data_IF_356432681727
#
_entry.id   IF_356432681727
#
_cell.length_a   1.000
_cell.length_b   1.000
_cell.length_c   1.000
_cell.angle_alpha   90.00
_cell.angle_beta   90.00
_cell.angle_gamma   90.00
#
_symmetry.space_group_name_H-M   'P 1'
#
loop_
_entity.id
_entity.type
_entity.pdbx_description
1 polymer ?
#
# COMPACT_ATOMS: atom_id res chain seq x y z
N UNK A 1 -15.42 24.57 20.62
CA UNK A 1 -14.49 23.92 20.01
C UNK A 1 -12.89 23.80 20.81
N UNK A 2 -12.56 23.14 21.60
CA UNK A 2 -11.17 22.98 22.15
C UNK A 2 -10.49 23.30 20.92
N UNK A 3 -9.41 24.64 21.10
CA UNK A 3 -8.17 24.31 20.57
C UNK A 3 -7.18 22.98 20.99
N UNK A 4 -6.38 22.57 19.58
CA UNK A 4 -5.78 21.61 20.22
C UNK A 4 -4.86 22.04 21.05
N UNK A 5 -4.38 21.01 22.23
CA UNK A 5 -3.39 21.27 23.04
C UNK A 5 -2.06 20.31 23.03
N UNK A 6 -0.88 20.76 23.51
CA UNK A 6 0.33 20.08 23.00
C UNK A 6 0.44 18.43 23.47
N UNK A 7 -0.47 17.93 23.72
CA UNK A 7 -1.15 16.51 24.50
C UNK A 7 -2.50 15.66 23.32
N UNK A 8 -3.30 16.86 22.96
CA UNK A 8 -4.48 16.21 21.91
C UNK A 8 -4.60 17.18 20.97
N UNK A 9 -4.66 15.92 20.11
CA UNK A 9 -5.07 16.69 18.59
C UNK A 9 -6.34 16.96 18.84
N UNK A 10 -6.94 17.80 17.48
CA UNK A 10 -8.14 18.39 17.00
C UNK A 10 -8.76 16.94 17.04
N UNK A 11 -10.01 16.88 16.57
CA UNK A 11 -10.98 16.26 16.39
C UNK A 11 -10.72 15.26 15.00
N UNK A 12 -10.80 13.72 15.15
CA UNK A 12 -10.51 12.70 14.64
C UNK A 12 -11.03 11.43 14.81
N UNK A 13 -11.58 10.95 14.46
CA UNK A 13 -11.91 9.32 14.68
C UNK A 13 -11.82 8.41 13.57
N UNK A 14 -10.73 7.86 13.44
CA UNK A 14 -10.57 6.69 12.78
C UNK A 14 -11.80 4.72 12.70
N UNK A 15 -12.58 4.61 12.41
CA UNK A 15 -12.93 3.27 12.72
C UNK A 15 -12.96 2.47 11.69
N UNK A 16 -12.19 1.13 11.97
CA UNK A 16 -11.40 0.32 11.31
C UNK A 16 -12.87 -0.97 11.04
N UNK A 17 -13.00 -1.52 10.24
CA UNK A 17 -14.39 -2.32 9.75
C UNK A 17 -13.76 -3.66 8.38
N UNK A 18 -13.76 -4.74 8.97
CA UNK A 18 -13.73 -5.58 7.32
C UNK A 18 -12.22 -4.83 6.67
N UNK A 19 -11.20 -4.63 7.45
CA UNK A 19 -9.92 -3.98 6.71
C UNK A 19 -9.82 -2.84 6.01
N UNK A 20 -11.00 -1.80 5.62
CA UNK A 20 -11.26 -1.05 5.52
C UNK A 20 -11.33 0.34 6.80
N UNK A 21 -10.23 1.49 6.74
CA UNK A 21 -10.76 2.72 7.39
C UNK A 21 -11.65 3.22 6.97
N UNK A 22 -11.89 4.35 7.68
CA UNK A 22 -12.82 5.18 7.22
C UNK A 22 -12.69 6.69 8.54
N UNK A 23 -12.59 7.66 8.12
CA UNK A 23 -12.33 8.77 8.92
C UNK A 23 -13.15 9.47 9.33
N UNK A 24 -13.88 10.32 10.21
CA UNK A 24 -14.96 11.31 10.67
C UNK A 24 -13.86 12.53 11.24
N UNK A 25 -13.79 13.35 10.53
CA UNK A 25 -13.38 14.68 11.19
C UNK A 25 -11.65 14.71 10.59
N UNK A 26 -11.14 15.42 10.00
CA UNK A 26 -9.55 15.66 9.45
C UNK A 26 -9.07 17.04 10.16
N UNK A 27 -8.78 16.49 11.66
CA UNK A 27 -8.15 18.18 12.16
C UNK A 27 -6.33 18.05 12.00
N UNK A 28 -6.06 19.88 11.75
CA UNK A 28 -4.79 19.73 11.66
C UNK A 28 -3.77 18.70 12.43
N UNK A 29 -2.51 17.76 12.12
CA UNK A 29 -2.34 16.67 12.38
C UNK A 29 -2.14 15.64 12.82
N UNK A 30 -3.49 15.23 11.74
CA UNK A 30 -4.26 13.93 12.04
C UNK A 30 -3.11 13.21 11.03
N UNK A 31 -2.90 13.67 10.34
CA UNK A 31 -1.44 12.84 9.77
C UNK A 31 -0.67 12.06 10.42
N UNK A 32 -0.05 13.70 11.09
CA UNK A 32 0.80 12.92 12.00
C UNK A 32 0.32 11.81 13.54
N UNK A 33 -0.81 12.14 13.46
CA UNK A 33 -1.19 11.12 14.61
C UNK A 33 -1.12 9.73 14.10
N UNK A 34 -1.95 9.55 12.75
CA UNK A 34 -2.01 8.19 12.31
C UNK A 34 -0.69 7.71 11.91
N UNK A 35 0.29 8.04 11.80
CA UNK A 35 1.87 7.79 11.91
C UNK A 35 2.04 6.70 12.99
N UNK A 36 1.50 7.28 14.24
CA UNK A 36 1.63 6.95 15.91
C UNK A 36 0.99 5.25 15.24
N UNK A 37 0.12 5.49 14.79
CA UNK A 37 -1.12 4.41 15.27
C UNK A 37 -0.77 3.59 14.23
N UNK A 38 -1.23 1.69 14.31
CA UNK A 38 -0.82 0.92 13.46
C UNK A 38 -2.05 0.91 12.19
N UNK A 39 -2.67 2.20 11.96
CA UNK A 39 -3.69 2.37 10.47
C UNK A 39 -2.87 2.29 9.31
N UNK A 40 -2.65 1.51 8.56
CA UNK A 40 -1.63 1.69 7.20
C UNK A 40 -2.75 2.68 6.25
N UNK A 41 -2.09 3.61 6.00
CA UNK A 41 -2.50 4.45 5.10
C UNK A 41 -3.24 3.90 4.01
N UNK A 42 -2.83 2.99 3.22
CA UNK A 42 -3.98 2.15 2.16
C UNK A 42 -4.64 2.00 2.90
N UNK A 43 -5.12 1.27 4.30
CA UNK A 43 -6.66 0.76 4.30
C UNK A 43 -7.28 2.03 4.35
N UNK A 44 -7.17 3.20 4.36
CA UNK A 44 -7.97 4.40 4.61
C UNK A 44 -8.85 4.88 3.32
N UNK A 45 -10.01 4.54 2.99
CA UNK A 45 -11.12 4.37 1.78
C UNK A 45 -11.96 5.88 1.53
N UNK A 46 -12.90 6.23 2.82
CA UNK A 46 -13.49 6.86 2.88
C UNK A 46 -13.30 8.04 4.16
N UNK A 47 -13.27 9.41 3.76
CA UNK A 47 -13.69 10.28 5.05
C UNK A 47 -14.75 11.19 5.07
N UNK A 48 -15.35 11.46 6.09
CA UNK A 48 -16.78 11.94 6.64
C UNK A 48 -16.07 13.03 7.32
N UNK A 49 -16.86 14.61 6.81
CA UNK A 49 -16.81 15.61 7.77
C UNK A 49 -18.65 15.81 8.41
N UNK A 50 -18.26 15.86 9.89
CA UNK A 50 -19.50 16.08 10.30
C UNK A 50 -19.47 17.70 9.82
N UNK A 51 -19.01 18.48 9.90
CA UNK A 51 -19.32 20.04 9.41
C UNK A 51 -18.14 20.78 8.90
N UNK A 52 -18.66 22.06 8.09
CA UNK A 52 -17.59 22.60 7.06
C UNK A 52 -16.94 23.38 8.15
N UNK A 53 -16.54 23.60 9.54
CA UNK A 53 -15.35 24.12 9.85
C UNK A 53 -14.26 24.20 9.43
N UNK A 54 -12.92 25.03 9.70
CA UNK A 54 -11.77 25.03 9.18
C UNK A 54 -10.81 24.08 10.12
N UNK A 55 -11.21 23.94 11.11
CA UNK A 55 -10.52 23.06 12.26
C UNK A 55 -10.85 21.51 12.09
N UNK A 56 -12.13 21.03 11.66
CA UNK A 56 -12.05 19.80 10.68
C UNK A 56 -11.92 19.41 9.66
N UNK A 57 -11.31 20.39 8.71
CA UNK A 57 -10.85 20.13 7.50
C UNK A 57 -9.20 20.38 7.15
N UNK A 58 -8.69 21.00 8.13
CA UNK A 58 -7.11 21.56 7.75
C UNK A 58 -6.18 20.40 7.68
N UNK A 59 -6.68 19.09 8.17
CA UNK A 59 -5.83 17.98 7.86
C UNK A 59 -5.87 17.49 6.74
N UNK A 60 -7.18 17.67 5.92
CA UNK A 60 -7.44 16.83 5.09
C UNK A 60 -6.44 16.46 3.59
N UNK A 61 -5.20 17.67 3.39
CA UNK A 61 -3.97 17.47 2.31
C UNK A 61 -3.08 16.69 2.77
N UNK A 62 -2.75 17.23 3.94
CA UNK A 62 -1.51 15.96 4.09
C UNK A 62 -1.55 14.59 4.11
N UNK A 63 -3.28 14.49 4.70
CA UNK A 63 -3.81 12.93 4.92
C UNK A 63 -4.06 11.89 3.42
N UNK A 64 -4.62 13.04 2.42
CA UNK A 64 -4.50 12.75 1.38
C UNK A 64 -3.05 12.64 0.93
N UNK A 65 -2.38 13.56 0.92
CA UNK A 65 -1.18 13.64 0.45
C UNK A 65 0.01 11.89 0.52
N UNK A 66 -0.29 11.92 1.97
CA UNK A 66 0.18 10.75 2.66
C UNK A 66 -0.55 9.56 1.94
N UNK A 67 -1.57 9.14 1.79
CA UNK A 67 -2.09 7.95 1.12
C UNK A 67 -1.81 8.17 -0.24
N UNK A 68 -1.62 8.82 -0.75
CA UNK A 68 -1.06 8.55 -2.38
C UNK A 68 0.35 8.58 -2.54
N UNK A 69 1.35 9.41 -1.78
CA UNK A 69 2.57 8.76 -1.15
C UNK A 69 2.75 6.95 -1.37
N UNK A 70 1.78 6.77 -0.65
CA UNK A 70 1.81 5.51 0.10
C UNK A 70 1.76 4.49 -0.75
N UNK A 71 0.49 4.80 -1.86
CA UNK A 71 -0.09 4.46 -2.97
C UNK A 71 1.44 4.34 -4.61
N UNK A 72 1.65 5.03 -4.21
CA UNK A 72 2.99 5.63 -5.34
C UNK A 72 4.40 4.69 -5.08
N UNK A 73 4.61 4.74 -3.93
CA UNK A 73 5.52 3.80 -3.07
C UNK A 73 5.07 2.43 -3.49
N UNK A 74 4.07 1.97 -2.67
CA UNK A 74 3.56 0.38 -2.99
C UNK A 74 3.57 -0.13 -4.62
N UNK A 75 3.38 0.39 -5.72
CA UNK A 75 3.40 0.31 -6.84
C UNK A 75 4.99 0.02 -7.26
N UNK A 76 5.47 1.48 -7.26
CA UNK A 76 6.87 1.07 -7.18
C UNK A 76 8.38 0.08 -7.33
N UNK A 77 7.49 -0.57 -6.04
CA UNK A 77 8.28 -1.58 -4.79
C UNK A 77 7.63 -2.96 -5.89
N UNK A 78 6.65 -2.98 -6.42
CA UNK A 78 5.80 -3.92 -7.28
C UNK A 78 6.91 -3.82 -8.17
N UNK A 79 6.95 -2.87 -9.08
CA UNK A 79 7.26 -2.97 -10.77
C UNK A 79 8.84 -3.51 -10.58
N UNK A 80 9.44 -3.05 -9.34
CA UNK A 80 10.91 -3.28 -9.18
C UNK A 80 11.22 -5.15 -8.76
N UNK A 81 10.55 -5.44 -7.83
CA UNK A 81 10.25 -7.15 -7.63
C UNK A 81 10.22 -7.88 -8.92
N UNK A 82 9.32 -7.40 -9.88
CA UNK A 82 8.97 -8.47 -11.21
C UNK A 82 10.22 -7.79 -12.00
N UNK A 83 10.47 -6.49 -12.04
CA UNK A 83 11.73 -6.14 -12.44
C UNK A 83 13.18 -7.59 -12.49
N UNK A 84 13.08 -7.82 -11.61
CA UNK A 84 14.09 -8.37 -10.22
C UNK A 84 14.07 -9.94 -10.78
N UNK A 85 12.51 -10.32 -10.74
CA UNK A 85 12.34 -12.03 -11.11
C UNK A 85 12.47 -11.70 -12.74
N UNK A 86 12.54 -10.92 -13.82
CA UNK A 86 12.13 -10.70 -15.14
C UNK A 86 14.29 -10.53 -15.47
N UNK A 87 14.61 -10.25 -14.46
CA UNK A 87 16.13 -10.35 -15.21
C UNK A 87 17.39 -11.70 -14.53
N UNK A 88 16.65 -12.29 -13.53
CA UNK A 88 16.80 -13.58 -12.98
C UNK A 88 16.72 -14.65 -14.20
N UNK A 89 15.22 -14.55 -14.88
CA UNK A 89 15.41 -15.64 -16.17
C UNK A 89 16.21 -15.32 -17.26
N UNK A 90 17.25 -15.26 -17.22
CA UNK A 90 18.19 -15.50 -18.66
C UNK A 90 18.32 -17.09 -18.39
N UNK A 91 17.36 -17.29 -19.79
CA UNK A 91 17.51 -18.78 -20.12
C UNK A 91 19.07 -18.50 -21.36
N UNK A 92 19.61 -19.64 -20.58
CA UNK A 92 20.97 -20.28 -21.15
C UNK A 92 20.86 -20.82 -22.52
N UNK A 93 20.09 -20.14 -23.80
CA UNK A 93 20.28 -20.95 -24.77
C UNK A 93 21.18 -21.08 -25.59
N UNK A 94 22.02 -22.11 -24.73
CA UNK A 94 23.31 -22.40 -25.82
C UNK A 94 23.28 -24.36 -26.25
N UNK A 95 22.30 -24.91 -26.26
CA UNK A 95 21.77 -26.33 -26.85
C UNK A 95 20.46 -26.42 -27.17
N UNK A 96 20.12 -26.64 -28.47
CA UNK A 96 20.37 -27.76 -29.12
C UNK A 96 19.79 -27.23 -30.69
N UNK A 97 20.77 -26.87 -31.91
CA UNK A 97 19.98 -26.94 -32.91
C UNK A 97 20.78 -28.13 -33.05
N UNK A 98 20.18 -29.42 -33.63
CA UNK A 98 20.31 -30.72 -34.37
C UNK A 98 19.79 -31.78 -33.17
N UNK A 99 19.39 -33.11 -33.92
CA UNK A 99 18.73 -33.82 -33.70
C UNK A 99 16.89 -33.84 -33.29
N UNK A 100 15.77 -34.45 -34.08
CA UNK A 100 15.90 -35.30 -34.47
C UNK A 100 15.66 -36.31 -33.74
N UNK A 101 14.10 -37.23 -33.51
CA UNK A 101 13.20 -37.89 -33.41
C UNK A 101 12.72 -38.22 -31.68
N UNK A 102 12.17 -38.10 -31.61
CA UNK A 102 11.49 -39.10 -30.83
C UNK A 102 10.90 -38.97 -29.49
N UNK A 103 9.55 -39.35 -28.96
CA UNK A 103 9.17 -39.96 -27.76
C UNK A 103 8.43 -38.85 -26.55
N UNK A 104 7.36 -39.06 -26.43
CA UNK A 104 6.36 -39.36 -25.14
C UNK A 104 6.57 -38.38 -24.00
N UNK A 105 5.59 -37.49 -23.99
CA UNK A 105 4.97 -37.21 -22.20
C UNK A 105 5.38 -38.00 -21.09
N UNK A 106 6.37 -36.61 -20.47
CA UNK A 106 5.83 -36.88 -18.99
C UNK A 106 6.53 -35.74 -18.32
N UNK A 107 5.49 -35.01 -17.78
CA UNK A 107 6.20 -33.96 -17.13
C UNK A 107 6.23 -34.01 -15.69
N UNK A 108 7.31 -34.32 -15.33
CA UNK A 108 8.05 -34.53 -13.58
C UNK A 108 7.88 -32.97 -13.17
N UNK A 109 7.01 -32.47 -13.01
CA UNK A 109 7.17 -31.26 -11.82
C UNK A 109 7.93 -31.73 -10.16
N UNK A 110 9.11 -32.19 -10.44
CA UNK A 110 9.59 -31.35 -9.06
C UNK A 110 9.85 -30.18 -8.33
N UNK A 111 9.15 -30.35 -7.17
CA UNK A 111 8.93 -29.27 -5.94
C UNK A 111 10.36 -28.47 -5.84
N UNK A 112 10.43 -27.65 -5.79
CA UNK A 112 12.02 -27.08 -5.21
C UNK A 112 11.74 -26.88 -3.93
N UNK A 113 13.07 -27.44 -3.57
CA UNK A 113 13.15 -27.68 -1.93
C UNK A 113 13.91 -26.54 -1.33
N UNK A 114 13.29 -25.59 -0.77
CA UNK A 114 14.15 -24.66 0.50
C UNK A 114 15.04 -24.01 -0.21
#
# INVERSE_FOLDING_TARGET
GGSPTMHRNGSCTALRLGGQTYLFDVCEGTYRQLQFTRISPMSITKIFISHLHGDHLYGIVPVIMGIMVAHKVAMNDNSMSQKRKSRFYKPNNKRLAGAAYGGEDSVTMEKPTI
#
